data_IF_156191569684
#
_entry.id   IF_156191569684
#
_cell.length_a   1.000
_cell.length_b   1.000
_cell.length_c   1.000
_cell.angle_alpha   90.00
_cell.angle_beta   90.00
_cell.angle_gamma   90.00
#
_symmetry.space_group_name_H-M   'P 1'
#
loop_
_entity.id
_entity.type
_entity.pdbx_description
1 polymer ?
#
# COMPACT_ATOMS: atom_id res chain seq x y z
N UNK A 1 17.28 -7.44 4.41
CA UNK A 1 16.86 -6.58 4.47
C UNK A 1 15.40 -6.10 3.86
N UNK A 2 14.80 -7.12 2.72
CA UNK A 2 13.38 -6.68 1.98
C UNK A 2 12.45 -7.41 2.82
N UNK A 3 12.40 -7.74 4.17
CA UNK A 3 10.71 -8.99 4.63
C UNK A 3 10.38 -7.56 5.32
N UNK A 4 10.72 -6.63 5.98
CA UNK A 4 10.17 -5.47 7.33
C UNK A 4 9.43 -5.09 5.97
N UNK A 5 9.63 -4.52 4.70
CA UNK A 5 8.98 -3.27 4.12
C UNK A 5 7.65 -3.64 3.72
N UNK A 6 7.67 -5.42 2.87
CA UNK A 6 6.41 -5.97 3.04
C UNK A 6 5.54 -6.47 4.03
N UNK A 7 6.29 -6.49 5.25
CA UNK A 7 5.23 -6.61 6.63
C UNK A 7 4.42 -5.48 6.93
N UNK A 8 5.45 -4.37 6.48
CA UNK A 8 4.84 -2.96 6.49
C UNK A 8 3.38 -2.53 6.03
N UNK A 9 4.16 -2.58 4.34
CA UNK A 9 2.53 -2.61 3.27
C UNK A 9 1.68 -3.66 3.61
N UNK A 10 1.48 -4.54 3.53
CA UNK A 10 0.61 -5.99 4.62
C UNK A 10 -0.22 -4.93 5.83
N UNK A 11 0.41 -4.50 6.78
CA UNK A 11 0.11 -3.84 8.24
C UNK A 11 -0.73 -2.66 7.43
N UNK A 12 -0.39 -1.79 6.54
CA UNK A 12 -1.07 -0.45 6.57
C UNK A 12 -2.52 -0.95 5.46
N UNK A 13 -1.69 -1.86 4.62
CA UNK A 13 -3.06 -1.89 3.64
C UNK A 13 -4.24 -2.89 4.63
N UNK A 14 -3.78 -3.01 5.15
CA UNK A 14 -5.34 -4.11 6.16
C UNK A 14 -5.65 -2.87 7.27
N UNK A 15 -5.30 -2.39 7.66
CA UNK A 15 -5.62 -0.79 8.73
C UNK A 15 -6.73 -0.13 7.75
N UNK A 16 -6.15 0.45 6.45
CA UNK A 16 -7.14 1.35 5.77
C UNK A 16 -8.36 0.27 5.55
N UNK A 17 -8.28 -1.16 4.97
CA UNK A 17 -9.73 -1.83 4.66
C UNK A 17 -10.10 -1.83 5.85
N UNK A 18 -9.84 -1.97 7.66
CA UNK A 18 -10.63 -1.68 8.66
C UNK A 18 -11.05 -0.40 9.01
N UNK A 19 -10.76 0.92 7.95
CA UNK A 19 -11.14 1.91 8.07
C UNK A 19 -12.41 1.92 6.76
N UNK A 20 -12.75 1.25 6.35
CA UNK A 20 -13.61 1.42 5.27
C UNK A 20 -13.04 1.88 4.12
N UNK A 21 -11.65 2.39 3.73
CA UNK A 21 -11.17 2.72 2.54
C UNK A 21 -11.00 1.34 1.50
N UNK A 22 -11.30 1.80 0.44
CA UNK A 22 -10.85 1.01 -1.17
C UNK A 22 -9.75 0.95 -1.45
N UNK A 23 -8.97 0.33 -0.80
CA UNK A 23 -7.54 -0.44 -2.45
C UNK A 23 -7.97 -0.45 -3.71
N UNK A 24 -6.77 0.92 -4.08
CA UNK A 24 -7.16 1.07 -5.70
C UNK A 24 -5.73 0.55 -6.34
N UNK A 25 -4.30 0.03 -6.08
CA UNK A 25 -3.27 -0.39 -5.90
C UNK A 25 -2.28 0.20 -4.96
N UNK A 26 -1.39 -1.34 -5.42
CA UNK A 26 -0.41 -1.74 -4.24
C UNK A 26 1.13 -1.69 -4.70
N UNK A 27 1.86 -1.34 -5.08
CA UNK A 27 3.15 -1.45 -5.57
C UNK A 27 3.04 -0.58 -7.08
N UNK A 28 2.38 0.87 -7.05
CA UNK A 28 2.29 1.30 -8.05
C UNK A 28 3.83 1.79 -8.47
N UNK A 29 4.12 1.79 -9.66
CA UNK A 29 5.36 2.02 -10.60
C UNK A 29 5.07 2.95 -11.95
N UNK A 30 5.55 3.82 -11.65
CA UNK A 30 6.29 4.83 -13.13
C UNK A 30 7.48 5.43 -13.71
N UNK A 31 7.58 5.76 -14.70
CA UNK A 31 8.84 6.23 -15.01
C UNK A 31 9.74 7.05 -14.13
N UNK A 32 8.45 8.05 -12.93
CA UNK A 32 9.20 8.80 -12.04
C UNK A 32 9.29 8.39 -10.99
N UNK A 33 9.42 7.52 -10.60
CA UNK A 33 8.91 6.51 -8.95
C UNK A 33 7.98 5.36 -8.83
N UNK A 34 7.83 5.76 -7.20
CA UNK A 34 7.09 4.49 -6.73
C UNK A 34 6.23 4.80 -5.76
N UNK A 35 4.71 4.19 -5.86
CA UNK A 35 4.00 4.71 -4.43
C UNK A 35 3.57 3.17 -4.21
N UNK A 36 3.53 2.61 -2.38
CA UNK A 36 3.57 1.72 -2.21
C UNK A 36 2.04 1.43 -2.19
N UNK A 37 1.29 2.36 -1.84
CA UNK A 37 -0.41 1.90 -1.63
C UNK A 37 -0.85 3.02 -2.27
N UNK A 38 -2.24 2.74 -2.94
CA UNK A 38 -3.47 4.59 -3.28
C UNK A 38 -4.69 3.56 -2.66
N UNK A 39 -5.25 4.33 -2.07
CA UNK A 39 -6.63 4.17 -1.47
C UNK A 39 -7.12 5.50 -1.79
N UNK A 40 -8.53 5.07 -1.59
CA UNK A 40 -9.80 6.34 -1.69
C UNK A 40 -10.52 5.60 -0.37
N UNK A 41 -11.48 6.55 0.13
CA UNK A 41 -12.34 6.74 1.57
C UNK A 41 -13.36 7.34 0.99
#
# INVERSE_FOLDING_TARGET
>A
MHQIGKAGEKLVAKWLKTQNWQILHQQWRCRFGEIDIIALN
#
